data_IF_522968071035
#
_entry.id   IF_522968071035
#
_cell.length_a   1.000
_cell.length_b   1.000
_cell.length_c   1.000
_cell.angle_alpha   90.00
_cell.angle_beta   90.00
_cell.angle_gamma   90.00
#
_symmetry.space_group_name_H-M   'P 1'
#
loop_
_entity.id
_entity.type
_entity.pdbx_description
1 polymer ?
#
# COMPACT_ATOMS: atom_id res chain seq x y z
N UNK A 1 11.88 -12.37 -2.66
CA UNK A 1 10.76 -11.22 -3.61
C UNK A 1 9.57 -11.37 -2.66
N UNK A 2 8.80 -12.96 -2.47
CA UNK A 2 7.69 -13.25 -2.30
C UNK A 2 7.58 -12.30 -0.79
N UNK A 3 8.29 -12.13 -0.23
CA UNK A 3 7.24 -11.61 1.16
C UNK A 3 7.32 -10.64 0.71
N UNK A 4 8.45 -9.57 -0.11
CA UNK A 4 8.52 -8.32 -0.36
C UNK A 4 6.88 -8.00 -0.89
N UNK A 5 6.40 -8.65 -1.89
CA UNK A 5 5.31 -8.59 -2.56
C UNK A 5 3.86 -8.82 -1.82
N UNK A 6 4.30 -9.71 -0.85
CA UNK A 6 3.28 -9.99 0.34
C UNK A 6 2.99 -8.93 1.17
N UNK A 7 4.41 -8.72 1.94
CA UNK A 7 4.17 -7.05 2.88
C UNK A 7 3.74 -5.85 1.92
N UNK A 8 3.57 -5.64 0.60
CA UNK A 8 3.03 -4.60 -0.22
C UNK A 8 1.56 -4.66 -0.15
N UNK A 9 0.97 -6.11 -0.28
CA UNK A 9 -0.37 -6.53 -0.39
C UNK A 9 -1.08 -5.90 1.22
N UNK A 10 -0.39 -6.43 2.39
CA UNK A 10 -0.61 -6.35 3.59
C UNK A 10 -0.56 -4.68 3.86
N UNK A 11 0.48 -4.11 3.78
CA UNK A 11 -0.07 -2.60 3.48
C UNK A 11 -0.79 -1.79 2.98
N UNK A 12 -1.15 -2.39 1.58
CA UNK A 12 -2.60 -1.67 0.87
C UNK A 12 -3.82 -2.21 1.62
N UNK A 13 -3.95 -3.34 2.03
CA UNK A 13 -5.08 -3.70 2.36
C UNK A 13 -5.35 -2.87 3.57
N UNK A 14 -4.13 -2.69 5.01
CA UNK A 14 -4.08 -1.86 6.05
C UNK A 14 -4.60 -0.62 5.70
N UNK A 15 -4.36 -0.23 4.92
CA UNK A 15 -4.22 1.29 4.66
C UNK A 15 -5.64 1.57 4.23
N UNK A 16 -5.98 0.66 3.19
CA UNK A 16 -7.36 0.56 2.60
C UNK A 16 -8.67 0.45 3.59
N UNK A 17 -8.53 -0.35 4.60
CA UNK A 17 -9.61 -0.70 5.83
C UNK A 17 -9.28 0.66 6.37
N UNK A 18 -8.23 1.60 6.81
CA UNK A 18 -8.49 2.92 7.69
C UNK A 18 -9.53 3.73 7.24
N UNK A 19 -10.26 4.31 5.62
CA UNK A 19 -11.07 4.46 5.28
C UNK A 19 -12.84 4.34 6.28
N UNK A 20 -13.01 2.94 6.50
CA UNK A 20 -13.89 2.34 6.62
C UNK A 20 -14.34 1.88 7.72
N UNK A 21 -13.28 2.31 8.86
CA UNK A 21 -13.29 1.90 10.54
C UNK A 21 -14.73 2.24 11.32
N UNK A 22 -15.26 3.57 11.29
CA UNK A 22 -16.63 3.74 11.98
C UNK A 22 -17.83 2.55 10.92
N UNK A 23 -17.64 2.86 9.74
CA UNK A 23 -18.81 2.11 8.87
C UNK A 23 -18.47 0.33 9.30
N UNK A 24 -17.22 0.05 8.94
CA UNK A 24 -17.23 -1.41 9.72
C UNK A 24 -16.83 -1.71 11.08
N UNK A 25 -17.15 -0.80 12.15
CA UNK A 25 -17.70 -0.80 13.65
C UNK A 25 -19.14 -1.14 13.70
N UNK A 26 -19.95 0.27 12.55
CA UNK A 26 -21.22 -0.43 13.45
C UNK A 26 -21.79 -1.32 12.39
N UNK A 27 -21.37 -1.38 11.58
CA UNK A 27 -21.60 -3.08 10.45
C UNK A 27 -21.02 -4.67 11.56
N UNK A 28 -20.80 -4.32 12.41
CA UNK A 28 -19.90 -5.24 13.47
C UNK A 28 -18.84 -6.02 12.85
N UNK A 29 -18.27 -5.52 11.66
CA UNK A 29 -17.13 -6.10 11.07
C UNK A 29 -15.51 -5.89 11.90
N UNK A 30 -15.10 -6.64 11.91
CA UNK A 30 -13.43 -6.75 12.62
C UNK A 30 -12.36 -6.91 11.99
N UNK A 31 -12.39 -5.49 10.93
CA UNK A 31 -10.96 -5.16 10.35
C UNK A 31 -9.64 -4.92 11.00
N UNK A 32 -8.84 -4.75 10.36
CA UNK A 32 -7.47 -4.65 10.98
C UNK A 32 -7.24 -2.82 11.80
N UNK A 33 -8.14 -2.46 10.98
CA UNK A 33 -8.07 -0.51 11.48
C UNK A 33 -9.59 -0.39 12.86
N UNK A 34 -10.55 -1.60 12.89
CA UNK A 34 -11.39 -1.42 13.74
C UNK A 34 -10.98 -1.98 14.87
N UNK A 35 -9.90 -3.54 14.69
CA UNK A 35 -9.29 -3.92 16.13
C UNK A 35 -8.30 -3.07 16.68
N UNK A 36 -7.04 -2.79 15.69
CA UNK A 36 -6.08 -2.12 16.36
C UNK A 36 -6.17 -0.53 16.47
N UNK A 37 -6.90 0.25 15.58
CA UNK A 37 -7.44 1.56 15.51
C UNK A 37 -6.87 2.61 14.01
N UNK A 38 -7.55 3.34 13.85
CA UNK A 38 -6.83 4.03 12.14
C UNK A 38 -5.36 4.42 12.48
N UNK A 39 -4.91 4.85 13.54
CA UNK A 39 -3.67 5.22 13.73
C UNK A 39 -2.66 4.65 13.97
N UNK A 40 -2.57 3.28 14.88
CA UNK A 40 -1.67 1.94 14.33
C UNK A 40 -1.93 1.26 13.05
N UNK A 41 -3.09 1.14 12.42
CA UNK A 41 -2.89 0.83 10.81
C UNK A 41 -2.19 1.56 9.54
N UNK A 42 -2.43 2.60 9.72
CA UNK A 42 -1.73 3.88 9.04
C UNK A 42 -0.46 4.06 9.41
N UNK A 43 0.15 3.35 10.44
CA UNK A 43 2.13 3.27 10.67
C UNK A 43 2.36 2.05 10.65
N UNK A 44 1.31 0.63 10.84
CA UNK A 44 1.71 -0.48 10.17
C UNK A 44 2.34 -0.45 8.78
N UNK A 45 0.86 0.30 8.01
CA UNK A 45 0.87 0.09 6.44
C UNK A 45 2.26 0.68 5.81
N UNK A 46 2.34 2.05 6.62
CA UNK A 46 3.75 2.81 6.46
C UNK A 46 5.37 1.69 6.47
N UNK A 47 5.43 1.16 7.46
CA UNK A 47 6.38 0.03 7.73
C UNK A 47 6.51 -0.86 7.29
N UNK A 48 5.14 -1.49 6.65
CA UNK A 48 5.09 -2.82 5.52
C UNK A 48 5.29 -2.30 4.28
N UNK A 49 5.15 -1.06 3.79
CA UNK A 49 5.54 -0.57 2.41
C UNK A 49 6.98 -0.42 2.69
N UNK A 50 7.73 0.49 3.55
CA UNK A 50 8.89 0.64 3.85
C UNK A 50 9.94 -0.83 4.27
N UNK A 51 9.36 -1.85 4.87
CA UNK A 51 9.93 -3.11 4.99
C UNK A 51 9.97 -4.04 3.24
N UNK A 52 9.00 -3.84 2.74
CA UNK A 52 9.08 -4.48 1.03
C UNK A 52 9.75 -4.20 0.47
N UNK A 53 9.72 -2.44 -0.02
CA UNK A 53 10.88 -2.08 -0.75
C UNK A 53 12.03 -2.05 -0.25
N UNK A 54 12.45 -2.20 1.17
CA UNK A 54 14.05 -2.71 1.34
C UNK A 54 14.61 -4.13 1.19
N UNK A 55 13.24 -4.92 1.11
CA UNK A 55 13.54 -6.09 1.21
C UNK A 55 13.45 -6.54 -0.47
N UNK A 56 13.38 -5.57 -1.67
CA UNK A 56 13.37 -4.92 -3.02
C UNK A 56 14.98 -4.80 -3.57
N UNK A 57 15.78 -4.16 -2.75
CA UNK A 57 16.77 -3.72 -2.63
C UNK A 57 18.06 -5.15 -2.93
N UNK A 58 17.10 -6.34 -2.20
CA UNK A 58 18.03 -7.78 -2.67
C UNK A 58 17.61 -8.22 -3.74
N UNK A 59 16.93 -8.00 -4.72
CA UNK A 59 16.88 -8.43 -6.32
C UNK A 59 17.92 -8.32 -7.08
N UNK A 60 19.28 -7.56 -6.85
CA UNK A 60 20.21 -8.01 -7.41
C UNK A 60 19.92 -6.83 -8.41
N UNK A 61 21.21 -6.07 -9.18
CA UNK A 61 21.24 -5.52 -10.29
C UNK A 61 21.07 -5.65 -11.66
N UNK A 62 19.71 -5.16 -12.49
CA UNK A 62 18.88 -4.07 -12.12
C UNK A 62 17.87 -3.83 -11.08
N UNK A 63 17.40 -4.93 -10.88
CA UNK A 63 15.92 -5.29 -10.67
C UNK A 63 15.70 -4.61 -8.70
N UNK A 64 17.07 -4.24 -8.32
CA UNK A 64 17.13 -3.26 -6.96
C UNK A 64 16.55 -1.87 -7.02
N UNK A 65 16.38 -1.54 -8.26
CA UNK A 65 15.69 -0.21 -8.74
C UNK A 65 14.21 0.05 -8.51
N UNK A 66 13.58 -1.38 -8.61
CA UNK A 66 11.85 -1.24 -8.15
C UNK A 66 11.49 -0.93 -6.95
N UNK A 67 12.83 -0.62 -5.94
CA UNK A 67 12.74 -0.57 -4.44
C UNK A 67 12.58 1.22 -4.83
N UNK A 68 12.59 2.02 -5.42
CA UNK A 68 12.08 3.45 -5.65
C UNK A 68 10.67 3.09 -5.77
N UNK A 69 10.02 2.13 -6.42
CA UNK A 69 8.38 2.11 -6.44
C UNK A 69 7.50 2.38 -5.72
N UNK A 70 8.33 1.96 -3.84
CA UNK A 70 7.71 2.05 -2.88
C UNK A 70 7.55 3.86 -2.26
N UNK A 71 8.34 4.53 -2.54
CA UNK A 71 8.31 5.76 -2.30
C UNK A 71 7.02 6.86 -2.73
N UNK A 72 6.11 6.67 -4.00
CA UNK A 72 4.80 7.20 -3.77
C UNK A 72 3.98 6.49 -3.15
N UNK A 73 4.22 5.14 -2.37
CA UNK A 73 3.08 4.76 -1.69
C UNK A 73 3.40 4.96 -0.08
N UNK A 74 4.84 5.61 0.45
CA UNK A 74 5.02 5.76 1.47
C UNK A 74 4.28 7.17 1.69
N UNK A 75 4.60 8.14 0.48
CA UNK A 75 4.39 9.24 0.11
C UNK A 75 2.59 9.68 0.61
N UNK A 76 1.86 8.88 0.19
CA UNK A 76 0.43 8.52 -0.02
C UNK A 76 0.00 8.32 1.42
N UNK A 77 0.65 7.29 1.71
CA UNK A 77 0.05 6.79 3.59
C UNK A 77 0.88 7.74 4.71
N UNK A 78 1.84 9.19 3.77
CA UNK A 78 2.54 9.14 5.28
C UNK A 78 1.81 10.97 5.95
N UNK A 79 1.04 11.26 5.17
CA UNK A 79 0.18 12.27 5.76
C UNK A 79 -1.10 11.89 6.77
N UNK A 80 -0.91 10.78 6.91
CA UNK A 80 -2.18 10.60 7.30
C UNK A 80 -1.74 10.02 8.59
N UNK A 81 -0.49 10.12 9.16
CA UNK A 81 0.44 9.25 10.37
C UNK A 81 -0.16 9.72 11.58
N UNK A 82 -1.11 10.75 12.01
CA UNK A 82 -1.96 10.86 13.08
C UNK A 82 -3.40 11.12 13.17
N UNK A 83 -4.11 10.29 11.58
CA UNK A 83 -5.37 10.06 11.51
C UNK A 83 -5.90 9.59 12.84
N UNK A 84 -7.26 9.59 13.39
CA UNK A 84 -7.54 9.27 14.47
C UNK A 84 -9.14 8.46 14.04
N UNK A 85 -9.77 7.56 14.42
CA UNK A 85 -10.92 7.11 14.09
C UNK A 85 -12.37 7.65 13.88
N UNK A 86 -12.09 9.27 14.40
CA UNK A 86 -13.20 10.25 14.02
C UNK A 86 -12.78 10.76 12.43
N UNK A 87 -11.47 10.65 12.21
CA UNK A 87 -11.14 11.41 10.85
C UNK A 87 -10.88 10.57 10.22
N UNK A 88 -11.48 9.25 10.16
CA UNK A 88 -11.07 7.57 9.38
C UNK A 88 -11.23 8.18 7.87
N UNK A 89 -12.49 8.63 7.56
CA UNK A 89 -13.11 8.97 6.20
C UNK A 89 -11.54 10.06 5.57
N UNK A 90 -10.81 10.94 6.04
CA UNK A 90 -9.76 11.10 5.07
C UNK A 90 -8.99 10.76 4.60
N UNK A 91 -8.84 9.17 4.93
CA UNK A 91 -8.11 8.25 4.22
C UNK A 91 -8.22 8.08 3.02
N UNK A 92 -9.69 8.40 2.71
CA UNK A 92 -10.11 7.89 1.50
C UNK A 92 -9.31 8.75 0.51
N UNK A 93 -9.04 10.30 0.59
CA UNK A 93 -8.37 10.82 -0.32
C UNK A 93 -6.76 10.41 -0.68
N UNK A 94 -6.29 9.39 0.35
CA UNK A 94 -5.39 8.86 0.15
C UNK A 94 -5.04 7.46 -0.63
N UNK A 95 -6.50 6.61 -0.26
CA UNK A 95 -6.86 5.23 -0.99
C UNK A 95 -7.06 5.99 -2.58
N UNK A 96 -7.57 6.93 -2.75
CA UNK A 96 -8.08 6.92 -4.54
C UNK A 96 -6.73 7.48 -4.88
N UNK A 97 -5.42 8.08 -3.92
CA UNK A 97 -4.13 8.35 -5.11
C UNK A 97 -3.66 7.02 -5.55
N UNK A 98 -4.15 6.02 -4.35
CA UNK A 98 -3.44 4.94 -4.04
C UNK A 98 -3.86 3.96 -5.28
N UNK A 99 -5.19 4.13 -5.42
CA UNK A 99 -5.80 3.01 -6.21
C UNK A 99 -5.57 3.58 -7.76
N UNK A 100 -5.46 4.93 -7.87
CA UNK A 100 -4.60 5.20 -9.48
C UNK A 100 -3.06 5.20 -10.13
N UNK A 101 -2.63 4.83 -8.66
CA UNK A 101 -1.09 4.37 -8.54
C UNK A 101 -0.70 3.14 -8.76
N UNK A 102 -1.42 2.37 -8.64
CA UNK A 102 -1.55 0.92 -8.41
C UNK A 102 -2.16 0.62 -9.95
N UNK A 103 -3.34 1.59 -10.51
CA UNK A 103 -3.67 1.10 -11.99
C UNK A 103 -2.46 1.25 -12.81
N UNK A 104 -1.69 2.30 -12.85
CA UNK A 104 -0.16 2.89 -13.71
C UNK A 104 0.13 1.81 -13.12
N UNK A 105 0.59 1.18 -12.43
CA UNK A 105 2.01 0.40 -11.98
C UNK A 105 1.12 -0.75 -12.71
N UNK A 106 0.21 -1.29 -12.49
CA UNK A 106 -0.56 -2.19 -13.41
C UNK A 106 -0.26 -2.44 -14.91
N UNK A 107 -0.95 -1.17 -15.20
CA UNK A 107 -0.28 -0.64 -16.93
C UNK A 107 0.91 -0.72 -17.69
N UNK A 108 1.87 -0.11 -16.52
CA UNK A 108 3.64 -0.29 -16.88
C UNK A 108 3.76 -1.96 -16.92
N UNK A 109 3.66 -2.46 -15.81
CA UNK A 109 3.85 -3.77 -16.04
C UNK A 109 3.32 -4.86 -16.82
N UNK A 110 1.97 -4.68 -17.58
CA UNK A 110 1.10 -5.53 -18.42
C UNK A 110 2.55 -5.06 -19.78
N UNK A 111 2.37 -3.73 -19.70
CA UNK A 111 3.10 -3.38 -21.21
C UNK A 111 4.31 -3.99 -21.45
N UNK A 112 5.49 -3.77 -19.99
CA UNK A 112 6.29 -4.50 -20.11
C UNK A 112 6.56 -6.14 -20.56
N UNK A 113 5.61 -6.80 -19.79
CA UNK A 113 5.30 -8.20 -20.28
C UNK A 113 5.04 -8.49 -21.60
N UNK A 114 4.16 -7.57 -22.14
CA UNK A 114 3.58 -7.80 -23.73
C UNK A 114 4.81 -7.62 -24.60
N UNK A 115 5.19 -6.74 -24.18
CA UNK A 115 6.99 -6.60 -25.36
C UNK A 115 7.91 -7.18 -24.61
N UNK A 116 7.88 -7.79 -23.56
CA UNK A 116 8.87 -9.01 -23.51
C UNK A 116 8.50 -10.59 -24.38
N UNK A 117 7.23 -10.81 -23.75
CA UNK A 117 6.55 -11.76 -24.99
C UNK A 117 6.86 -11.88 -26.94
N UNK A 118 6.28 -10.85 -27.13
CA UNK A 118 6.99 -9.60 -28.63
C UNK A 118 8.21 -10.11 -29.28
N UNK A 119 9.50 -9.67 -27.88
CA UNK A 119 10.76 -9.97 -27.97
C UNK A 119 11.12 -10.84 -27.97
N UNK A 120 11.28 -12.15 -27.44
CA UNK A 120 11.60 -13.54 -26.81
C UNK A 120 11.09 -14.31 -28.13
#
# INVERSE_FOLDING_TARGET
>A
MILAFTLWGVASHAFGAVQDVRADREGGISSIATVIGARATVRFSFFAYLAAGLLVLNAGWPGALAAIAAVPYLAIVGPFWNITDETCEDANKGWKKFIWLNFFAGFVVSLLVIWFAIVR
#
